data_IF_194631825059
#
_entry.id   IF_194631825059
#
_cell.length_a   1.000
_cell.length_b   1.000
_cell.length_c   1.000
_cell.angle_alpha   90.00
_cell.angle_beta   90.00
_cell.angle_gamma   90.00
#
_symmetry.space_group_name_H-M   'P 1'
#
loop_
_entity.id
_entity.type
_entity.pdbx_description
1 polymer ?
#
# COMPACT_ATOMS: atom_id res chain seq x y z
N UNK A 1 28.01 71.61 -26.72
CA UNK A 1 29.27 70.54 -27.73
C UNK A 1 28.49 69.40 -27.56
N UNK A 2 27.46 68.97 -28.78
CA UNK A 2 28.40 68.57 -30.13
C UNK A 2 28.35 66.80 -29.38
N UNK A 3 27.89 66.06 -29.67
CA UNK A 3 27.36 64.89 -30.79
C UNK A 3 28.74 63.95 -31.32
N UNK A 4 28.07 62.62 -31.32
CA UNK A 4 27.87 62.18 -32.71
C UNK A 4 29.03 60.96 -32.68
N UNK A 5 29.29 59.87 -32.86
CA UNK A 5 28.79 58.67 -34.09
C UNK A 5 28.90 57.71 -34.20
N UNK A 6 28.20 56.64 -35.29
CA UNK A 6 28.43 55.19 -35.42
C UNK A 6 29.54 55.94 -36.80
N UNK A 7 30.04 54.31 -36.91
CA UNK A 7 30.04 53.93 -38.62
C UNK A 7 31.46 53.07 -38.73
N UNK A 8 31.22 51.80 -38.99
CA UNK A 8 31.74 50.47 -40.12
C UNK A 8 32.81 50.97 -40.85
N UNK A 9 33.32 50.03 -41.83
CA UNK A 9 33.25 48.90 -42.53
C UNK A 9 34.56 48.06 -42.49
N UNK A 10 33.99 46.20 -42.98
CA UNK A 10 34.14 46.02 -44.16
C UNK A 10 35.55 45.65 -44.83
N UNK A 11 36.04 44.22 -45.09
CA UNK A 11 36.00 43.77 -46.23
C UNK A 11 36.14 41.96 -46.07
N UNK A 12 35.67 41.13 -46.90
CA UNK A 12 35.18 40.39 -47.32
C UNK A 12 36.56 39.76 -48.41
N UNK A 13 36.60 38.50 -48.21
CA UNK A 13 36.63 37.47 -49.42
C UNK A 13 36.03 36.14 -49.22
N UNK A 14 35.44 35.68 -50.29
CA UNK A 14 35.12 34.45 -50.47
C UNK A 14 35.70 32.71 -50.63
N UNK A 15 34.88 31.93 -50.45
CA UNK A 15 34.99 30.93 -51.12
C UNK A 15 34.25 29.89 -50.38
N UNK A 16 32.94 29.27 -50.72
CA UNK A 16 32.48 28.37 -51.64
C UNK A 16 33.22 26.82 -50.88
N UNK A 17 32.49 25.87 -50.84
CA UNK A 17 30.84 25.48 -50.88
C UNK A 17 31.18 24.07 -50.53
N UNK A 18 29.40 23.76 -50.22
CA UNK A 18 29.60 21.78 -50.04
C UNK A 18 28.43 21.72 -49.06
N UNK A 19 27.25 21.33 -49.15
CA UNK A 19 26.28 20.48 -48.10
C UNK A 19 26.46 19.25 -47.93
N UNK A 20 26.87 18.70 -46.96
CA UNK A 20 26.35 17.52 -46.27
C UNK A 20 25.47 17.44 -45.01
N UNK A 21 24.58 17.10 -44.92
CA UNK A 21 23.51 16.46 -44.17
C UNK A 21 23.84 15.74 -43.27
N UNK A 22 24.01 15.72 -41.92
CA UNK A 22 23.95 14.92 -40.62
C UNK A 22 23.23 15.23 -39.29
N UNK A 23 22.20 14.81 -39.74
CA UNK A 23 20.81 14.38 -38.27
C UNK A 23 21.70 13.72 -37.48
N UNK A 24 22.43 14.21 -36.23
CA UNK A 24 22.82 13.15 -35.08
C UNK A 24 21.13 12.94 -34.44
N UNK A 25 21.37 11.97 -34.03
CA UNK A 25 19.74 11.84 -33.09
C UNK A 25 19.65 12.48 -32.02
N UNK A 26 19.17 13.45 -32.24
CA UNK A 26 19.17 14.42 -30.21
C UNK A 26 18.68 13.96 -29.26
N UNK A 27 19.66 13.49 -28.16
CA UNK A 27 19.53 12.70 -27.38
C UNK A 27 18.63 13.03 -26.63
N UNK A 28 17.61 12.54 -26.35
CA UNK A 28 16.31 13.13 -25.71
C UNK A 28 16.83 12.83 -24.16
N UNK A 29 16.89 13.91 -23.21
CA UNK A 29 16.89 13.69 -21.99
C UNK A 29 16.05 13.73 -21.53
N UNK A 30 16.52 12.83 -20.68
CA UNK A 30 15.29 11.58 -20.00
C UNK A 30 15.12 12.64 -18.77
N UNK A 31 13.65 12.71 -18.45
CA UNK A 31 12.84 13.20 -18.02
C UNK A 31 12.69 12.87 -16.35
N UNK A 32 13.05 13.19 -15.53
CA UNK A 32 13.00 12.66 -14.07
C UNK A 32 11.57 11.72 -13.57
N UNK A 33 11.71 10.82 -13.07
CA UNK A 33 10.41 10.23 -12.36
C UNK A 33 9.21 9.18 -13.25
N UNK A 34 9.58 8.72 -13.96
CA UNK A 34 8.67 7.77 -14.42
C UNK A 34 8.42 6.57 -13.34
N UNK A 35 7.37 6.54 -12.54
CA UNK A 35 6.77 5.60 -11.30
C UNK A 35 6.56 4.62 -12.29
N UNK A 36 7.64 3.19 -12.65
CA UNK A 36 7.21 2.11 -13.26
C UNK A 36 6.42 1.26 -11.78
N UNK A 37 4.73 1.64 -11.97
CA UNK A 37 4.49 0.14 -11.41
C UNK A 37 4.74 -1.24 -11.75
N UNK A 38 5.27 -1.96 -11.63
CA UNK A 38 6.15 -3.42 -11.26
C UNK A 38 4.68 -3.65 -10.46
N UNK A 39 3.50 -4.27 -11.16
CA UNK A 39 2.39 -4.79 -10.51
C UNK A 39 3.15 -6.53 -10.21
N UNK A 40 3.67 -6.28 -8.82
CA UNK A 40 3.44 -7.64 -8.05
C UNK A 40 2.94 -8.49 -7.64
N UNK A 41 2.63 -9.23 -9.08
CA UNK A 41 1.59 -10.44 -9.30
C UNK A 41 3.03 -11.90 -8.89
N UNK A 42 2.54 -11.93 -7.72
CA UNK A 42 3.49 -13.37 -7.38
C UNK A 42 3.19 -14.78 -7.66
N UNK A 43 1.71 -13.84 -8.33
CA UNK A 43 0.48 -14.90 -8.50
C UNK A 43 0.86 -15.08 -10.06
N UNK A 44 0.56 -13.59 -11.06
CA UNK A 44 0.27 -14.08 -12.31
C UNK A 44 1.65 -14.92 -12.68
N UNK A 45 2.52 -14.58 -12.38
CA UNK A 45 3.36 -15.75 -13.24
C UNK A 45 3.42 -17.35 -12.87
N UNK A 46 3.32 -16.92 -11.51
CA UNK A 46 3.08 -18.76 -11.56
C UNK A 46 1.85 -19.55 -11.93
N UNK A 47 1.04 -18.65 -12.68
CA UNK A 47 -0.66 -19.00 -13.13
C UNK A 47 -0.29 -18.95 -14.53
N UNK A 48 0.54 -18.01 -15.30
CA UNK A 48 1.27 -18.34 -16.91
C UNK A 48 1.75 -20.02 -16.79
N UNK A 49 2.85 -20.01 -15.91
CA UNK A 49 3.17 -21.73 -15.71
C UNK A 49 2.55 -22.49 -15.41
N UNK A 50 1.65 -22.37 -14.81
CA UNK A 50 -0.21 -23.49 -14.24
C UNK A 50 -0.75 -23.70 -15.39
N UNK A 51 -1.22 -22.80 -16.15
CA UNK A 51 -1.63 -22.56 -17.83
C UNK A 51 -0.65 -23.38 -18.41
N UNK A 52 0.77 -22.94 -18.83
CA UNK A 52 1.61 -24.33 -19.64
C UNK A 52 1.60 -25.53 -19.26
N UNK A 53 1.43 -25.28 -18.06
CA UNK A 53 1.52 -27.14 -17.18
C UNK A 53 0.51 -27.92 -18.23
N UNK A 54 -0.67 -27.22 -18.13
CA UNK A 54 -2.40 -27.68 -18.15
C UNK A 54 -2.24 -28.44 -19.51
N UNK A 55 -1.56 -26.59 -20.41
CA UNK A 55 -1.75 -27.36 -22.23
C UNK A 55 -0.62 -28.76 -21.93
N UNK A 56 0.64 -29.02 -21.56
CA UNK A 56 1.68 -29.68 -21.51
C UNK A 56 0.71 -30.76 -21.40
N UNK A 57 0.56 -30.90 -19.71
CA UNK A 57 -0.04 -32.24 -19.75
C UNK A 57 -1.41 -32.73 -20.34
N UNK A 58 -1.98 -31.94 -20.80
CA UNK A 58 -2.98 -32.20 -21.94
C UNK A 58 -2.39 -32.91 -23.62
N UNK A 59 -1.10 -32.25 -23.65
CA UNK A 59 -0.61 -33.05 -25.12
C UNK A 59 0.33 -33.87 -24.64
N UNK A 60 0.89 -34.62 -23.44
CA UNK A 60 1.30 -35.70 -22.79
C UNK A 60 0.02 -36.69 -22.58
N UNK A 61 -1.08 -36.28 -22.60
CA UNK A 61 -1.55 -37.26 -22.08
C UNK A 61 -2.60 -37.52 -23.70
N UNK A 62 -2.53 -37.19 -24.70
CA UNK A 62 -2.48 -37.01 -26.08
C UNK A 62 -1.51 -37.91 -26.59
N UNK A 63 -0.51 -38.06 -26.52
CA UNK A 63 0.97 -38.59 -26.53
C UNK A 63 0.63 -39.92 -26.29
N UNK A 64 0.27 -39.84 -24.84
CA UNK A 64 0.10 -41.71 -24.19
C UNK A 64 -1.00 -42.49 -24.98
N UNK A 65 -2.13 -41.39 -24.79
CA UNK A 65 -3.02 -42.19 -25.67
C UNK A 65 -2.76 -42.98 -27.11
N UNK A 66 -1.83 -42.12 -27.59
CA UNK A 66 -1.39 -42.22 -29.35
C UNK A 66 -0.63 -43.51 -28.99
N UNK A 67 0.16 -43.59 -28.02
CA UNK A 67 1.17 -44.81 -28.40
C UNK A 67 0.98 -46.37 -27.33
N UNK A 68 -0.22 -46.15 -26.62
CA UNK A 68 -1.12 -47.44 -26.14
C UNK A 68 -1.79 -47.99 -27.24
N UNK A 69 -2.74 -47.79 -27.66
CA UNK A 69 -3.87 -47.97 -28.80
C UNK A 69 -4.42 -46.77 -29.51
N UNK A 70 -4.80 -46.90 -30.78
CA UNK A 70 -5.38 -46.31 -31.59
C UNK A 70 -7.00 -45.57 -31.00
N UNK A 71 -7.82 -46.76 -30.02
CA UNK A 71 -8.51 -46.56 -29.89
C UNK A 71 -8.95 -45.64 -28.24
N UNK A 72 -7.42 -46.05 -27.38
CA UNK A 72 -7.43 -44.80 -26.53
C UNK A 72 -7.52 -43.30 -26.13
N UNK A 73 -7.19 -43.03 -27.87
CA UNK A 73 -6.66 -41.36 -28.32
C UNK A 73 -8.44 -40.93 -28.20
N UNK A 74 -9.63 -41.35 -27.95
CA UNK A 74 -10.53 -41.03 -27.78
C UNK A 74 -11.18 -40.52 -26.41
N UNK A 75 -10.63 -41.48 -25.55
CA UNK A 75 -11.04 -41.05 -23.70
C UNK A 75 -9.79 -40.14 -23.50
N UNK A 76 -9.01 -39.89 -23.84
CA UNK A 76 -7.67 -39.43 -23.97
C UNK A 76 -7.70 -37.54 -24.54
N UNK A 77 -8.30 -37.66 -26.05
CA UNK A 77 -8.82 -36.48 -26.35
C UNK A 77 -9.54 -35.71 -25.74
N UNK A 78 -10.78 -36.27 -25.12
CA UNK A 78 -11.77 -35.98 -24.10
C UNK A 78 -11.32 -35.00 -23.29
N UNK A 79 -10.40 -36.08 -22.47
CA UNK A 79 -9.80 -35.51 -21.12
C UNK A 79 -8.70 -34.34 -21.13
N UNK A 80 -7.99 -34.39 -22.75
CA UNK A 80 -7.59 -33.07 -22.82
C UNK A 80 -8.17 -32.03 -23.03
N UNK A 81 -9.63 -32.26 -23.58
CA UNK A 81 -10.66 -31.01 -24.22
C UNK A 81 -11.20 -30.37 -23.04
N UNK A 82 -11.33 -31.28 -21.90
CA UNK A 82 -11.86 -30.92 -20.62
C UNK A 82 -10.77 -29.97 -20.33
N UNK A 83 -9.56 -30.89 -19.84
CA UNK A 83 -8.74 -29.57 -19.44
C UNK A 83 -8.06 -28.49 -19.99
N UNK A 84 -8.28 -28.34 -21.36
CA UNK A 84 -7.81 -27.33 -22.20
C UNK A 84 -9.27 -26.24 -21.88
N UNK A 85 -10.39 -26.74 -21.91
CA UNK A 85 -11.69 -26.26 -21.33
C UNK A 85 -11.98 -25.71 -20.27
N UNK A 86 -11.55 -25.83 -18.96
CA UNK A 86 -10.76 -25.59 -18.01
C UNK A 86 -9.96 -24.67 -17.60
N UNK A 87 -9.02 -24.62 -18.61
CA UNK A 87 -8.08 -23.64 -18.54
C UNK A 87 -8.58 -22.27 -18.85
N UNK A 88 -9.40 -22.43 -19.76
CA UNK A 88 -10.17 -21.49 -21.05
C UNK A 88 -11.24 -20.63 -20.07
N UNK A 89 -11.95 -21.73 -19.35
CA UNK A 89 -13.40 -20.91 -18.79
C UNK A 89 -13.29 -20.03 -17.69
N UNK A 90 -13.31 -18.92 -17.65
CA UNK A 90 -13.69 -17.57 -16.73
C UNK A 90 -14.84 -17.27 -15.86
N UNK A 91 -14.37 -17.65 -15.04
CA UNK A 91 -15.45 -17.38 -13.87
C UNK A 91 -15.09 -15.80 -13.50
N UNK A 92 -16.26 -14.86 -13.36
CA UNK A 92 -15.79 -12.97 -13.00
C UNK A 92 -14.32 -13.24 -13.24
N UNK A 93 -13.53 -12.87 -14.48
CA UNK A 93 -12.49 -12.37 -14.53
C UNK A 93 -11.31 -13.36 -14.45
N UNK A 94 -11.63 -14.33 -13.31
CA UNK A 94 -10.25 -15.41 -13.25
C UNK A 94 -10.89 -16.24 -13.66
N UNK A 95 -9.11 -17.10 -13.61
CA UNK A 95 -9.46 -18.88 -14.19
C UNK A 95 -10.10 -19.51 -12.83
N UNK A 96 -10.66 -20.55 -13.40
CA UNK A 96 -11.17 -21.49 -12.09
C UNK A 96 -9.88 -22.22 -11.25
N UNK A 97 -8.75 -22.24 -11.87
CA UNK A 97 -7.86 -22.78 -11.06
C UNK A 97 -7.56 -21.83 -9.88
N UNK A 98 -7.39 -20.52 -9.98
CA UNK A 98 -7.37 -19.09 -9.45
C UNK A 98 -8.12 -19.06 -8.63
N UNK A 99 -9.53 -19.36 -9.09
CA UNK A 99 -10.84 -19.44 -7.69
C UNK A 99 -10.78 -20.45 -7.45
N UNK A 100 -10.32 -21.57 -7.16
CA UNK A 100 -10.43 -22.53 -5.86
C UNK A 100 -9.01 -22.67 -5.12
N UNK A 101 -7.82 -21.98 -6.08
CA UNK A 101 -6.64 -21.88 -5.20
C UNK A 101 -6.94 -20.79 -3.94
N UNK A 102 -7.75 -19.78 -4.34
CA UNK A 102 -8.12 -18.52 -3.08
C UNK A 102 -9.19 -19.26 -2.51
N UNK A 103 -9.99 -19.78 -2.90
CA UNK A 103 -11.18 -20.32 -2.01
C UNK A 103 -10.61 -21.31 -0.90
N UNK A 104 -9.46 -22.27 -1.62
CA UNK A 104 -8.99 -22.85 -0.36
C UNK A 104 -7.51 -22.45 0.56
N UNK A 105 -7.17 -21.10 -0.36
CA UNK A 105 -6.19 -20.12 1.12
C UNK A 105 -7.31 -19.76 1.57
N UNK A 106 -8.53 -19.14 1.57
CA UNK A 106 -9.11 -18.26 2.03
C UNK A 106 -9.78 -19.36 3.35
N UNK A 107 -10.23 -20.90 2.91
CA UNK A 107 -10.22 -22.07 4.57
C UNK A 107 -9.51 -22.26 5.31
N UNK A 108 -8.26 -22.33 4.76
CA UNK A 108 -7.07 -22.71 5.04
C UNK A 108 -6.90 -21.39 6.41
N UNK A 109 -6.69 -20.05 6.22
CA UNK A 109 -6.94 -18.97 6.95
C UNK A 109 -8.00 -19.13 8.12
N UNK A 110 -9.60 -19.62 7.78
CA UNK A 110 -10.40 -19.82 8.87
C UNK A 110 -10.54 -20.73 9.95
N UNK A 111 -9.90 -22.01 9.14
CA UNK A 111 -9.51 -22.94 9.83
C UNK A 111 -8.79 -22.36 10.79
N UNK A 112 -7.09 -22.07 10.65
CA UNK A 112 -6.38 -21.79 11.36
C UNK A 112 -6.76 -20.69 12.04
N UNK A 113 -7.57 -19.53 11.43
CA UNK A 113 -8.01 -18.70 12.78
C UNK A 113 -8.63 -19.11 14.14
N UNK A 114 -9.60 -20.23 13.81
CA UNK A 114 -10.42 -20.76 14.10
C UNK A 114 -9.91 -21.64 15.79
N UNK A 115 -8.82 -22.30 14.84
CA UNK A 115 -7.59 -23.20 16.23
C UNK A 115 -6.66 -22.16 16.98
N UNK A 116 -5.77 -20.86 16.49
CA UNK A 116 -5.41 -19.97 16.73
C UNK A 116 -5.71 -19.53 18.67
N UNK A 117 -5.46 -19.69 19.45
CA UNK A 117 -5.58 -19.00 20.63
C UNK A 117 -4.85 -17.74 20.18
N UNK A 118 -4.98 -16.52 20.99
CA UNK A 118 -4.96 -14.93 20.92
C UNK A 118 -3.49 -15.33 22.12
N UNK A 119 -2.50 -14.77 21.44
CA UNK A 119 -1.05 -15.15 23.21
C UNK A 119 -1.30 -13.99 23.85
N UNK A 120 -1.10 -14.90 25.62
CA UNK A 120 -1.53 -14.20 26.60
C UNK A 120 -0.93 -12.38 26.51
N UNK A 121 -1.45 -11.77 26.95
CA UNK A 121 -0.73 -10.36 27.57
C UNK A 121 -0.71 -9.74 26.11
N UNK A 122 -1.61 -9.76 24.68
CA UNK A 122 -2.01 -8.80 23.95
C UNK A 122 -2.68 -7.94 24.31
N UNK A 123 -2.07 -6.91 24.61
CA UNK A 123 -2.91 -4.97 24.11
C UNK A 123 -4.54 -5.22 23.38
N UNK A 124 -5.19 -4.79 24.13
CA UNK A 124 -6.50 -4.70 23.45
C UNK A 124 -6.57 -4.02 22.18
N UNK A 125 -5.19 -3.11 21.69
CA UNK A 125 -5.58 -1.92 20.32
C UNK A 125 -4.58 -2.97 19.71
N UNK A 126 -3.65 -4.31 20.12
CA UNK A 126 -3.11 -4.69 18.82
C UNK A 126 -3.78 -5.71 18.87
N UNK A 127 -4.49 -6.34 19.31
CA UNK A 127 -5.20 -7.53 19.17
C UNK A 127 -5.83 -7.97 17.57
N UNK A 128 -6.93 -6.70 16.93
CA UNK A 128 -7.00 -7.07 15.74
C UNK A 128 -5.96 -7.55 14.65
N UNK A 129 -4.81 -7.08 14.53
CA UNK A 129 -3.52 -7.47 13.68
C UNK A 129 -3.01 -8.70 14.08
N UNK A 130 -3.26 -8.50 15.71
CA UNK A 130 -2.54 -10.34 15.73
C UNK A 130 -3.61 -11.09 15.71
N UNK A 131 -5.04 -11.31 15.06
CA UNK A 131 -5.51 -12.13 15.03
C UNK A 131 -5.21 -12.32 13.35
N UNK A 132 -5.02 -11.49 12.61
CA UNK A 132 -4.72 -11.37 11.46
C UNK A 132 -3.72 -12.22 10.85
N UNK A 133 -2.43 -11.60 11.77
CA UNK A 133 -1.05 -12.43 12.10
C UNK A 133 -0.45 -12.62 13.46
N UNK A 134 -0.62 -14.01 13.80
CA UNK A 134 -0.46 -14.37 15.04
C UNK A 134 1.47 -14.20 15.66
N UNK A 135 2.02 -13.91 14.45
CA UNK A 135 3.43 -13.64 14.51
C UNK A 135 3.96 -12.32 15.18
N UNK A 136 3.25 -11.41 15.13
CA UNK A 136 3.16 -10.26 15.28
C UNK A 136 3.17 -9.67 16.65
N UNK A 137 4.76 -8.97 16.96
CA UNK A 137 4.83 -8.51 18.12
C UNK A 137 5.47 -7.25 18.33
N UNK A 138 5.16 -6.30 19.58
CA UNK A 138 5.75 -5.28 19.62
C UNK A 138 6.48 -5.26 20.51
N UNK A 139 8.02 -4.00 20.13
CA UNK A 139 9.35 -3.61 21.20
C UNK A 139 8.95 -2.62 21.35
N UNK A 140 9.63 -2.18 22.92
CA UNK A 140 9.91 -0.84 23.39
C UNK A 140 11.76 -0.96 22.52
N UNK A 141 12.35 0.06 22.23
CA UNK A 141 13.70 0.40 22.10
C UNK A 141 13.96 1.63 22.48
N UNK A 142 14.65 1.38 23.93
CA UNK A 142 15.00 3.11 24.51
C UNK A 142 16.85 2.99 24.03
N UNK A 143 17.28 3.94 23.20
CA UNK A 143 18.03 4.37 23.21
C UNK A 143 19.24 5.31 24.20
N UNK A 144 20.49 5.07 24.54
CA UNK A 144 20.52 5.55 25.47
C UNK A 144 20.51 7.22 26.09
N UNK A 145 20.17 7.82 25.68
CA UNK A 145 19.31 9.05 25.77
C UNK A 145 18.39 9.63 24.88
N UNK A 146 17.81 8.51 24.25
CA UNK A 146 15.89 9.04 23.65
C UNK A 146 15.18 8.41 24.44
N UNK A 147 14.10 8.97 23.57
CA UNK A 147 12.49 8.82 24.18
C UNK A 147 12.39 7.14 23.59
N UNK A 148 11.59 6.09 24.40
CA UNK A 148 11.32 4.80 23.55
C UNK A 148 10.43 5.23 22.59
N UNK A 149 11.16 4.35 21.60
CA UNK A 149 10.66 3.96 20.02
C UNK A 149 9.66 2.30 20.19
N UNK A 150 8.20 2.80 19.93
CA UNK A 150 7.71 1.38 19.54
C UNK A 150 8.29 0.87 18.02
N UNK A 151 8.44 -0.70 17.98
CA UNK A 151 8.71 -1.42 16.77
C UNK A 151 7.62 -2.30 17.08
N UNK A 152 7.48 -2.73 15.72
CA UNK A 152 6.27 -3.73 15.36
C UNK A 152 7.31 -4.65 14.80
N UNK A 153 6.65 -6.24 14.67
CA UNK A 153 7.68 -7.17 13.77
C UNK A 153 7.01 -8.63 14.11
N UNK A 154 7.62 -9.50 13.32
CA UNK A 154 7.31 -10.57 13.38
C UNK A 154 8.31 -11.79 13.98
N UNK A 155 9.35 -11.17 14.30
CA UNK A 155 10.31 -12.02 14.66
C UNK A 155 11.75 -12.19 13.00
N UNK A 156 11.05 -11.84 12.69
CA UNK A 156 11.85 -12.46 10.61
C UNK A 156 11.96 -10.51 10.28
N UNK A 157 11.32 -9.83 10.63
CA UNK A 157 11.47 -8.48 10.47
C UNK A 157 11.56 -7.16 11.61
N UNK A 158 11.38 -6.12 11.57
CA UNK A 158 11.40 -5.07 12.42
C UNK A 158 10.55 -4.02 11.47
N UNK A 159 9.87 -3.27 12.27
CA UNK A 159 8.93 -1.97 11.68
C UNK A 159 9.15 -0.71 12.54
N UNK A 160 9.49 0.09 12.60
CA UNK A 160 9.30 1.83 12.74
C UNK A 160 8.64 2.40 12.33
N UNK A 161 7.44 3.25 13.20
CA UNK A 161 6.18 4.04 12.65
C UNK A 161 6.21 5.46 13.02
N UNK A 162 6.42 6.56 11.82
CA UNK A 162 6.19 7.95 12.31
C UNK A 162 5.01 8.18 11.95
N UNK A 163 4.64 9.61 12.84
CA UNK A 163 2.83 10.26 12.47
C UNK A 163 4.26 11.22 12.28
N UNK A 164 3.18 11.44 10.72
CA UNK A 164 3.62 12.76 9.93
C UNK A 164 2.40 13.83 10.09
N UNK A 165 2.52 15.09 10.63
CA UNK A 165 1.47 16.11 9.90
C UNK A 165 2.28 17.42 9.31
N UNK A 166 1.97 17.72 8.64
CA UNK A 166 1.78 18.83 8.02
C UNK A 166 2.35 20.04 9.17
N UNK A 167 3.38 21.10 8.69
CA UNK A 167 3.36 22.65 9.74
C UNK A 167 2.32 23.39 9.85
N UNK A 168 1.32 23.56 10.60
CA UNK A 168 0.42 24.14 10.33
C UNK A 168 0.65 25.56 11.57
N UNK A 169 1.88 26.62 11.03
CA UNK A 169 1.87 27.86 12.00
C UNK A 169 1.06 29.02 11.71
N UNK A 170 0.39 28.43 10.67
CA UNK A 170 -0.56 29.82 10.33
C UNK A 170 -1.94 29.19 10.58
N UNK A 171 -2.96 29.67 11.32
CA UNK A 171 -4.47 29.01 11.66
C UNK A 171 -5.39 29.11 10.41
N UNK A 172 -5.00 29.29 9.31
CA UNK A 172 -6.01 29.09 7.71
C UNK A 172 -5.24 28.52 6.63
N UNK A 173 -3.92 28.49 7.05
CA UNK A 173 -3.39 27.87 5.59
C UNK A 173 -3.92 26.44 5.14
N UNK A 174 -4.53 25.82 4.08
CA UNK A 174 -5.04 24.97 3.51
C UNK A 174 -4.07 23.87 3.87
N UNK A 175 -4.72 22.74 4.81
CA UNK A 175 -3.64 21.78 5.23
C UNK A 175 -3.02 20.96 3.99
N UNK A 176 -3.76 20.98 2.63
CA UNK A 176 -3.06 20.36 1.71
C UNK A 176 -2.43 20.66 0.88
N UNK A 177 -1.56 21.51 1.05
CA UNK A 177 -1.15 23.06 0.11
C UNK A 177 0.45 22.04 0.35
N UNK A 178 1.32 21.60 1.02
CA UNK A 178 2.35 20.89 1.26
C UNK A 178 2.19 18.83 1.09
N UNK A 179 2.29 18.76 0.17
CA UNK A 179 2.71 17.56 -0.25
C UNK A 179 3.53 16.73 0.57
N UNK A 180 3.46 15.93 0.60
CA UNK A 180 4.43 14.79 1.15
C UNK A 180 5.58 14.53 0.13
N UNK A 181 7.01 15.21 0.25
CA UNK A 181 7.92 14.79 -0.28
C UNK A 181 8.48 13.29 -0.56
N UNK A 182 7.54 12.51 -1.22
CA UNK A 182 8.07 11.16 -1.71
C UNK A 182 9.52 10.77 -2.04
N UNK A 183 10.29 11.64 -2.17
CA UNK A 183 11.52 11.38 -2.14
C UNK A 183 12.38 11.38 -0.97
N UNK A 184 12.03 12.27 -0.23
CA UNK A 184 12.42 11.78 1.26
C UNK A 184 12.32 10.37 1.81
N UNK A 185 11.04 9.96 1.76
CA UNK A 185 10.56 8.70 1.85
C UNK A 185 11.31 7.11 0.99
N UNK A 186 11.65 7.59 -0.31
CA UNK A 186 12.26 6.70 -0.98
C UNK A 186 13.63 6.68 -0.89
N UNK A 187 14.38 8.06 -0.24
CA UNK A 187 15.82 7.86 0.02
C UNK A 187 15.91 7.34 1.23
N UNK A 188 14.61 7.33 2.11
CA UNK A 188 15.08 6.51 3.52
C UNK A 188 15.02 5.26 3.32
N UNK A 189 15.20 5.08 2.28
CA UNK A 189 15.22 2.91 1.86
C UNK A 189 16.66 2.61 1.82
N UNK A 190 17.65 3.40 1.71
CA UNK A 190 19.06 3.03 2.26
C UNK A 190 19.76 4.43 3.00
N UNK A 191 20.18 4.13 4.41
CA UNK A 191 20.66 5.10 5.26
C UNK A 191 21.90 4.44 5.83
N UNK A 192 23.29 5.03 5.58
CA UNK A 192 24.38 4.65 6.42
C UNK A 192 24.63 3.34 6.23
N UNK A 193 24.51 2.75 5.28
CA UNK A 193 24.74 0.92 4.84
C UNK A 193 23.59 0.51 5.31
N UNK A 194 22.56 1.30 5.95
CA UNK A 194 21.35 0.16 6.57
C UNK A 194 20.43 0.07 5.32
N UNK A 195 19.64 -1.14 4.77
CA UNK A 195 18.93 -1.37 4.14
C UNK A 195 17.73 -1.93 4.09
N UNK A 196 16.50 -1.39 3.74
CA UNK A 196 14.99 -1.36 4.40
C UNK A 196 14.36 -2.36 3.03
N UNK A 197 13.57 -2.90 3.70
CA UNK A 197 13.02 -3.92 2.82
C UNK A 197 11.75 -3.05 2.01
N UNK A 198 11.23 -1.76 2.66
CA UNK A 198 9.95 -0.94 2.29
C UNK A 198 10.13 -0.08 3.21
N UNK A 199 9.40 1.22 2.56
CA UNK A 199 8.68 2.57 3.19
C UNK A 199 7.36 2.56 2.71
N UNK A 200 6.56 2.07 3.81
CA UNK A 200 4.82 2.06 3.35
C UNK A 200 4.79 3.51 3.78
N UNK A 201 4.05 4.52 3.31
CA UNK A 201 2.97 5.42 3.60
C UNK A 201 1.37 4.86 3.99
N UNK A 202 1.01 5.53 5.03
CA UNK A 202 -0.38 4.48 5.22
C UNK A 202 -1.54 5.98 5.73
N UNK A 203 -2.37 6.58 5.25
CA UNK A 203 -3.10 7.75 4.73
C UNK A 203 -4.45 7.14 5.21
N UNK A 204 -5.30 7.73 6.56
CA UNK A 204 -6.22 7.12 7.27
C UNK A 204 -6.93 8.25 7.07
N UNK A 205 -8.06 8.42 6.08
CA UNK A 205 -9.23 9.32 6.03
C UNK A 205 -10.56 9.42 6.91
N UNK A 206 -11.16 10.27 7.72
CA UNK A 206 -12.50 10.04 8.22
C UNK A 206 -13.13 11.04 6.84
N UNK A 207 -14.40 11.30 6.84
CA UNK A 207 -14.88 11.64 5.94
C UNK A 207 -15.63 12.54 7.13
N UNK A 208 -15.77 13.95 6.64
CA UNK A 208 -17.16 14.92 8.05
C UNK A 208 -18.31 14.59 7.16
N UNK A 209 -19.10 14.57 8.11
CA UNK A 209 -18.88 15.60 9.64
C UNK A 209 -18.80 14.28 10.54
N UNK A 210 -17.90 14.58 11.45
CA UNK A 210 -17.25 14.39 12.62
C UNK A 210 -18.53 12.65 12.93
N UNK A 211 -17.44 11.42 13.24
CA UNK A 211 -18.48 10.22 13.01
C UNK A 211 -19.44 9.80 14.41
N UNK A 212 -19.56 10.29 15.10
CA UNK A 212 -20.07 9.91 16.45
C UNK A 212 -21.63 10.66 16.11
N UNK A 213 -21.93 11.10 15.20
CA UNK A 213 -23.44 11.82 14.83
C UNK A 213 -23.94 10.89 14.38
N UNK A 214 -25.53 10.23 14.24
CA UNK A 214 -26.63 9.68 13.98
C UNK A 214 -26.42 10.47 12.17
N UNK A 215 -26.50 9.50 11.40
CA UNK A 215 -26.84 9.81 9.70
C UNK A 215 -27.92 10.90 9.75
N UNK A 216 -29.09 10.58 10.10
CA UNK A 216 -30.22 11.44 10.50
C UNK A 216 -30.30 12.94 11.12
N UNK A 217 -29.20 13.40 11.96
CA UNK A 217 -28.76 14.15 12.82
C UNK A 217 -28.92 15.45 11.47
N UNK A 218 -29.24 16.81 11.94
CA UNK A 218 -28.96 17.63 11.81
C UNK A 218 -27.94 18.73 11.24
N UNK A 219 -27.09 17.93 12.03
CA UNK A 219 -25.70 18.23 11.65
C UNK A 219 -25.06 17.87 10.50
N UNK A 220 -25.39 16.57 10.39
CA UNK A 220 -24.95 15.89 9.06
C UNK A 220 -25.73 15.72 8.18
N UNK A 221 -27.39 16.76 7.95
CA UNK A 221 -27.70 17.48 6.85
C UNK A 221 -27.54 18.83 6.49
N UNK A 222 -26.66 19.26 7.57
CA UNK A 222 -26.52 20.64 6.86
C UNK A 222 -25.45 21.04 6.69
N UNK A 223 -24.12 19.92 6.76
CA UNK A 223 -23.14 19.80 6.82
C UNK A 223 -22.12 19.28 5.19
N UNK A 224 -23.44 18.29 4.90
CA UNK A 224 -23.86 17.68 3.69
C UNK A 224 -23.04 18.43 2.15
N UNK A 225 -23.69 19.60 2.21
CA UNK A 225 -23.42 20.42 0.85
C UNK A 225 -21.73 21.05 0.99
N UNK A 226 -21.40 21.22 2.13
CA UNK A 226 -19.97 22.16 1.96
C UNK A 226 -19.11 20.61 2.34
N UNK A 227 -19.21 19.33 2.74
CA UNK A 227 -18.52 18.28 2.54
C UNK A 227 -18.32 18.38 1.15
N UNK A 228 -19.58 17.91 0.13
CA UNK A 228 -19.66 18.20 -1.38
C UNK A 228 -18.95 19.17 -2.07
N UNK A 229 -18.93 20.24 -1.50
CA UNK A 229 -18.70 21.29 -1.95
C UNK A 229 -16.71 21.51 -1.98
N UNK A 230 -15.98 21.14 -0.65
CA UNK A 230 -15.00 21.06 0.03
C UNK A 230 -13.88 19.55 -0.38
N UNK A 231 -14.65 18.51 -0.06
CA UNK A 231 -14.59 17.19 -0.24
C UNK A 231 -13.57 17.18 1.09
N UNK A 232 -13.48 17.93 2.10
CA UNK A 232 -12.44 18.00 2.89
C UNK A 232 -12.73 17.10 4.09
N UNK A 233 -11.74 16.13 4.55
CA UNK A 233 -12.18 15.48 5.64
C UNK A 233 -12.30 15.55 7.07
N UNK A 234 -12.96 15.28 8.14
CA UNK A 234 -12.63 15.63 9.27
C UNK A 234 -11.75 15.34 9.93
N UNK A 235 -10.91 14.04 9.33
CA UNK A 235 -9.41 13.72 10.37
C UNK A 235 -9.08 13.02 9.22
N UNK A 236 -7.51 13.16 8.77
CA UNK A 236 -6.57 12.64 8.04
C UNK A 236 -5.52 12.67 9.03
N UNK A 237 -4.75 11.45 9.13
CA UNK A 237 -3.61 10.87 9.67
C UNK A 237 -2.63 10.19 8.77
N UNK A 238 -1.85 10.75 8.89
CA UNK A 238 -0.90 9.96 7.66
C UNK A 238 0.13 9.33 8.58
N UNK A 239 0.75 8.16 8.90
CA UNK A 239 1.97 7.47 9.23
C UNK A 239 2.75 6.40 8.28
N UNK A 240 4.13 6.68 8.41
CA UNK A 240 5.26 6.09 7.32
C UNK A 240 5.79 5.13 8.22
N UNK A 241 5.64 3.60 7.55
CA UNK A 241 6.36 2.91 8.47
C UNK A 241 7.52 2.66 7.55
N UNK A 242 8.58 2.20 8.17
CA UNK A 242 9.86 1.73 7.57
C UNK A 242 10.10 0.41 8.11
N UNK A 243 9.89 -0.84 7.42
CA UNK A 243 10.35 -2.07 7.78
C UNK A 243 11.71 -2.53 6.93
N UNK A 244 12.23 -2.86 8.00
CA UNK A 244 13.83 -3.81 7.98
C UNK A 244 13.97 -4.81 8.01
N UNK A 245 14.09 -5.82 6.65
CA UNK A 245 14.70 -6.89 6.79
C UNK A 245 15.81 -7.27 7.26
N UNK A 246 16.69 -7.71 8.63
CA UNK A 246 18.25 -7.65 9.03
C UNK A 246 18.91 -8.75 7.58
N UNK A 247 18.64 -9.60 7.15
CA UNK A 247 19.38 -10.00 5.71
C UNK A 247 19.78 -9.33 4.87
N UNK A 248 18.56 -8.33 4.53
CA UNK A 248 19.23 -7.17 3.36
C UNK A 248 20.26 -6.32 4.00
N UNK A 249 20.51 -6.21 5.37
CA UNK A 249 21.95 -5.45 5.61
C UNK A 249 22.70 -6.02 6.69
N UNK A 250 23.09 -7.39 6.98
CA UNK A 250 23.31 -8.36 7.98
C UNK A 250 24.81 -7.57 8.65
N UNK A 251 25.77 -6.98 7.55
CA UNK A 251 26.96 -6.02 7.93
C UNK A 251 26.41 -5.11 8.67
N UNK A 252 25.57 -4.34 8.68
CA UNK A 252 25.22 -3.23 9.44
C UNK A 252 24.45 -3.11 10.60
N UNK A 253 23.48 -4.43 10.69
CA UNK A 253 23.15 -5.30 11.68
C UNK A 253 24.19 -5.57 12.68
N UNK A 254 25.11 -6.36 11.76
CA UNK A 254 26.52 -7.43 13.06
C UNK A 254 27.23 -6.14 13.97
N UNK A 255 27.48 -4.79 13.27
CA UNK A 255 27.92 -3.55 13.45
C UNK A 255 27.53 -3.06 14.44
N UNK A 256 26.30 -3.20 14.70
CA UNK A 256 25.40 -2.55 15.79
C UNK A 256 25.26 -3.34 16.81
N UNK A 257 25.39 -4.64 16.87
CA UNK A 257 25.29 -5.54 18.33
C UNK A 257 24.76 -6.90 17.71
N UNK A 258 24.20 -6.86 16.43
CA UNK A 258 23.97 -8.42 15.70
C UNK A 258 22.39 -8.71 16.27
N UNK A 259 22.15 -9.78 15.62
CA UNK A 259 20.54 -9.93 16.15
C UNK A 259 19.08 -8.94 16.02
N UNK A 260 18.54 -9.12 17.24
CA UNK A 260 17.24 -8.05 16.86
C UNK A 260 17.51 -6.76 17.54
N UNK A 261 18.66 -6.49 18.47
CA UNK A 261 19.30 -5.48 18.81
C UNK A 261 19.72 -4.65 17.94
N UNK A 262 21.05 -4.98 17.15
CA UNK A 262 21.40 -4.97 15.70
C UNK A 262 20.07 -4.07 14.49
N UNK A 263 19.59 -5.03 14.23
CA UNK A 263 18.23 -5.29 13.77
C UNK A 263 17.11 -3.56 14.30
N UNK A 264 16.69 -3.49 15.45
CA UNK A 264 16.59 -2.46 16.43
C UNK A 264 17.11 -1.06 15.91
N UNK A 265 18.48 -0.94 16.20
CA UNK A 265 19.07 0.15 15.89
C UNK A 265 18.91 0.52 14.17
N UNK A 266 19.27 -0.36 13.58
CA UNK A 266 19.37 0.27 12.48
C UNK A 266 17.69 0.86 11.92
N UNK A 267 16.82 0.02 12.21
CA UNK A 267 15.41 0.98 11.64
C UNK A 267 15.23 2.14 12.09
N UNK A 268 15.42 2.21 14.02
CA UNK A 268 15.21 3.31 14.63
C UNK A 268 16.33 4.36 13.58
N UNK A 269 17.77 3.98 13.49
CA UNK A 269 18.70 5.00 12.77
C UNK A 269 17.59 5.65 11.72
N UNK A 270 17.71 4.92 10.38
CA UNK A 270 16.63 5.04 9.54
C UNK A 270 15.48 6.16 9.65
N UNK A 271 14.82 5.64 10.77
CA UNK A 271 13.41 6.35 11.14
C UNK A 271 13.95 7.88 11.60
N UNK A 272 14.85 8.07 12.62
CA UNK A 272 15.49 9.21 12.78
C UNK A 272 16.04 10.23 11.50
N UNK A 273 16.41 9.27 10.63
CA UNK A 273 17.34 9.85 9.34
C UNK A 273 16.13 10.77 8.68
N UNK A 274 14.59 9.94 8.39
CA UNK A 274 13.65 10.48 7.83
C UNK A 274 12.83 10.97 8.55
N UNK A 275 12.62 11.64 9.84
CA UNK A 275 12.31 12.31 10.50
C UNK A 275 12.60 13.85 10.59
N UNK A 276 14.26 13.82 10.56
CA UNK A 276 15.26 14.73 10.49
C UNK A 276 14.84 15.50 9.28
N UNK A 277 14.75 15.00 8.03
CA UNK A 277 14.32 15.17 6.66
C UNK A 277 13.23 15.52 6.62
N UNK A 278 12.46 15.22 6.73
CA UNK A 278 11.05 15.38 7.14
C UNK A 278 10.78 17.06 7.80
N UNK A 279 10.99 16.95 8.83
CA UNK A 279 11.38 18.34 10.06
C UNK A 279 11.89 19.29 8.74
N UNK A 280 12.98 18.97 8.45
CA UNK A 280 13.90 20.22 7.74
C UNK A 280 12.85 20.68 6.17
N UNK A 281 12.00 19.18 5.82
CA UNK A 281 11.06 20.27 5.10
C UNK A 281 9.98 20.59 5.70
N UNK A 282 9.37 21.18 6.89
CA UNK A 282 8.28 21.96 7.06
C UNK A 282 7.54 20.70 7.50
N UNK A 283 7.98 19.92 7.81
CA UNK A 283 6.66 19.08 8.63
C UNK A 283 6.98 18.15 10.05
N UNK A 284 6.00 18.13 10.99
CA UNK A 284 6.11 17.78 12.34
C UNK A 284 5.92 16.30 12.02
N UNK A 285 7.84 15.33 12.21
CA UNK A 285 7.87 13.96 12.10
C UNK A 285 8.07 13.43 13.97
N UNK A 286 6.94 12.40 14.12
CA UNK A 286 7.30 12.10 15.73
C UNK A 286 7.34 10.60 15.00
N UNK A 287 8.32 9.83 15.83
CA UNK A 287 8.34 8.46 16.14
C UNK A 287 7.76 8.00 17.32
N UNK A 288 6.84 7.15 16.67
CA UNK A 288 5.86 6.14 17.66
C UNK A 288 6.77 5.64 19.11
N UNK A 289 5.76 5.75 20.34
CA UNK A 289 6.27 4.94 21.02
C UNK A 289 5.28 3.61 21.00
N UNK A 290 5.59 2.43 22.11
CA UNK A 290 4.49 1.14 22.34
C UNK A 290 3.27 1.53 21.94
N UNK A 291 2.86 2.52 22.71
CA UNK A 291 1.01 2.46 23.11
C UNK A 291 0.82 3.47 21.94
N UNK A 292 1.60 4.95 21.62
CA UNK A 292 1.19 5.31 20.37
C UNK A 292 1.23 4.37 18.87
N UNK A 293 1.92 3.44 18.99
CA UNK A 293 2.01 2.79 18.29
C UNK A 293 0.78 1.20 17.63
N UNK A 294 0.22 0.93 19.17
CA UNK A 294 -0.69 0.33 19.13
C UNK A 294 -1.82 1.26 18.72
N UNK A 295 -1.84 2.05 19.49
CA UNK A 295 -3.72 2.77 19.30
C UNK A 295 -3.02 3.64 17.58
N UNK A 296 -1.99 3.78 16.86
CA UNK A 296 -1.86 3.56 15.10
C UNK A 296 -2.49 2.70 14.67
N UNK A 297 -1.95 1.37 14.88
CA UNK A 297 -2.58 0.17 14.48
C UNK A 297 -4.12 -0.36 14.68
N UNK A 298 -4.63 -0.11 15.66
CA UNK A 298 -5.86 0.09 16.26
C UNK A 298 -6.57 1.35 15.49
N UNK A 299 -6.26 2.30 15.26
CA UNK A 299 -7.27 3.39 14.44
C UNK A 299 -6.83 2.76 13.00
N UNK A 300 -6.20 2.47 12.61
CA UNK A 300 -6.72 1.88 10.97
C UNK A 300 -6.85 0.81 10.84
N UNK A 301 -6.70 -0.29 11.35
CA UNK A 301 -7.78 -1.39 12.04
C UNK A 301 -9.11 -0.99 12.05
N UNK A 302 -9.52 0.43 12.53
CA UNK A 302 -10.38 0.68 12.84
C UNK A 302 -11.41 -0.27 14.00
N UNK A 303 -10.39 -0.49 14.36
CA UNK A 303 -10.94 -1.27 16.30
C UNK A 303 -12.24 -0.22 16.93
N UNK A 304 -13.19 -1.20 17.23
CA UNK A 304 -13.98 -0.06 17.87
C UNK A 304 -13.23 0.41 19.54
N UNK A 305 -13.33 1.68 19.43
CA UNK A 305 -12.65 2.20 21.30
C UNK A 305 -13.51 1.50 22.23
N UNK A 306 -14.97 1.71 22.05
CA UNK A 306 -15.87 0.75 23.32
C UNK A 306 -15.43 -0.73 23.37
N UNK A 307 -15.36 -1.53 22.60
CA UNK A 307 -14.97 -2.74 22.61
C UNK A 307 -13.55 -3.20 23.00
N UNK A 308 -12.75 -2.14 22.48
CA UNK A 308 -11.17 -1.72 22.65
C UNK A 308 -11.15 -1.99 24.47
N UNK A 309 -11.95 -0.97 24.98
CA UNK A 309 -11.99 -0.48 26.11
C UNK A 309 -12.51 -1.52 27.49
N UNK A 310 -13.69 -1.73 26.79
CA UNK A 310 -14.00 -3.17 27.37
C UNK A 310 -13.08 -4.69 27.67
N UNK A 311 -12.34 -4.97 26.34
CA UNK A 311 -11.39 -5.76 26.30
C UNK A 311 -10.72 -5.77 27.22
N UNK A 312 -9.82 -4.61 27.56
CA UNK A 312 -9.08 -3.95 28.33
C UNK A 312 -9.89 -4.42 29.70
N UNK A 313 -10.69 -4.19 30.31
CA UNK A 313 -11.36 -4.34 31.70
C UNK A 313 -11.66 -6.08 31.99
N UNK A 314 -12.07 -6.22 30.92
CA UNK A 314 -12.53 -7.77 31.56
C UNK A 314 -11.65 -9.22 30.88
N UNK A 315 -10.56 -9.10 30.61
CA UNK A 315 -9.63 -10.11 30.09
C UNK A 315 -10.28 -10.75 29.22
N UNK A 316 -11.45 -10.69 28.80
CA UNK A 316 -12.21 -11.50 27.61
C UNK A 316 -11.92 -11.64 26.43
N UNK A 317 -11.28 -13.47 26.09
CA UNK A 317 -9.88 -13.30 24.81
C UNK A 317 -11.08 -13.54 23.80
N UNK A 318 -12.66 -12.85 23.32
CA UNK A 318 -13.44 -13.37 22.23
C UNK A 318 -12.27 -12.93 21.05
N UNK A 319 -12.55 -13.27 20.17
CA UNK A 319 -12.05 -13.39 18.53
C UNK A 319 -12.66 -12.14 17.97
N UNK A 320 -12.27 -10.77 17.97
CA UNK A 320 -12.61 -10.08 17.78
C UNK A 320 -12.86 -9.90 16.06
N UNK A 321 -12.10 -10.19 15.60
CA UNK A 321 -11.97 -10.29 13.58
C UNK A 321 -12.15 -11.77 13.01
N UNK A 322 -12.60 -11.24 11.58
CA UNK A 322 -13.89 -12.29 10.74
C UNK A 322 -13.43 -12.27 9.34
N UNK A 323 -12.90 -13.13 8.62
CA UNK A 323 -12.67 -12.99 6.91
C UNK A 323 -13.89 -14.03 6.24
N UNK A 324 -14.03 -13.07 6.13
CA UNK A 324 -15.29 -14.04 5.08
C UNK A 324 -14.92 -13.19 2.95
N UNK A 325 -15.29 -14.09 2.25
CA UNK A 325 -15.27 -14.19 0.92
C UNK A 325 -15.17 -12.72 0.31
N UNK A 326 -15.51 -11.95 1.03
CA UNK A 326 -15.42 -10.31 0.18
C UNK A 326 -15.45 -8.94 1.20
N UNK A 327 -15.06 -9.66 2.72
CA UNK A 327 -15.20 -7.83 3.44
C UNK A 327 -14.23 -8.90 4.77
N UNK A 328 -13.53 -8.14 5.79
CA UNK A 328 -13.40 -8.49 6.60
C UNK A 328 -14.03 -7.80 7.58
N UNK A 329 -14.33 -8.16 9.43
CA UNK A 329 -15.04 -7.37 9.50
C UNK A 329 -13.99 -7.50 11.05
N UNK A 330 -13.94 -6.33 12.07
CA UNK A 330 -13.64 -5.79 13.66
C UNK A 330 -14.31 -5.25 14.23
N UNK A 331 -14.90 -6.05 15.01
CA UNK A 331 -15.84 -5.79 15.90
C UNK A 331 -17.29 -5.57 15.43
N UNK A 332 -17.86 -4.23 15.02
CA UNK A 332 -19.45 -4.37 14.37
C UNK A 332 -19.15 -3.48 12.99
N UNK A 333 -17.45 -3.43 12.46
CA UNK A 333 -17.03 -3.01 11.78
C UNK A 333 -16.73 -3.41 10.50
N UNK A 334 -17.27 -3.16 9.05
CA UNK A 334 -17.24 -4.28 7.86
C UNK A 334 -15.99 -3.45 6.68
N UNK A 335 -14.91 -4.43 6.38
CA UNK A 335 -14.49 -3.55 5.65
C UNK A 335 -14.06 -4.66 3.80
N UNK A 336 -13.48 -3.66 3.17
CA UNK A 336 -13.50 -4.47 2.02
C UNK A 336 -11.85 -3.48 1.50
N UNK A 337 -10.85 -3.94 1.13
CA UNK A 337 -9.78 -3.93 0.52
C UNK A 337 -9.26 -4.08 -1.14
N UNK A 338 -8.80 -3.33 -1.88
CA UNK A 338 -8.29 -2.89 -3.32
C UNK A 338 -7.56 -3.24 -3.17
N UNK A 339 -6.99 -3.69 -4.32
CA UNK A 339 -5.39 -3.62 -5.02
C UNK A 339 -5.14 -2.55 -6.07
N UNK A 340 -4.39 -1.50 -6.01
CA UNK A 340 -4.21 -0.59 -7.27
C UNK A 340 -3.63 -1.06 -8.08
N UNK A 341 -4.43 -1.87 -9.19
CA UNK A 341 -4.28 -2.69 -10.30
C UNK A 341 -3.58 -1.60 -11.29
N UNK A 342 -3.82 -0.57 -11.48
CA UNK A 342 -3.18 0.52 -12.64
C UNK A 342 -3.09 1.62 -12.05
N UNK A 343 -2.16 2.49 -11.75
CA UNK A 343 -2.07 3.90 -11.43
C UNK A 343 -1.85 4.74 -12.34
N UNK A 344 -2.71 5.86 -11.95
CA UNK A 344 -3.32 6.74 -13.20
C UNK A 344 -2.08 7.52 -13.78
N UNK A 345 -1.93 8.35 -14.69
CA UNK A 345 -1.28 9.19 -14.88
C UNK A 345 -0.50 10.38 -13.75
N UNK A 346 0.60 10.41 -13.04
CA UNK A 346 0.37 11.15 -11.77
C UNK A 346 1.17 12.88 -12.42
N UNK A 347 1.07 13.66 -12.15
CA UNK A 347 1.74 15.20 -12.46
C UNK A 347 1.68 15.58 -13.64
N UNK A 348 2.27 16.77 -13.90
CA UNK A 348 1.75 17.42 -15.05
C UNK A 348 0.67 18.51 -14.99
N UNK A 349 0.60 19.33 -16.41
CA UNK A 349 -0.40 20.25 -16.11
C UNK A 349 -2.28 19.44 -16.20
N UNK A 350 -1.92 18.33 -17.00
CA UNK A 350 -3.65 17.50 -17.10
C UNK A 350 -3.87 16.81 -15.90
N UNK A 351 -2.70 16.16 -15.42
CA UNK A 351 -3.21 15.12 -14.23
C UNK A 351 -2.93 15.43 -12.94
N UNK A 352 -3.95 14.93 -12.15
CA UNK A 352 -3.98 15.32 -10.54
C UNK A 352 -2.77 14.89 -9.91
N UNK A 353 -2.29 15.75 -9.27
CA UNK A 353 -1.26 15.35 -8.30
C UNK A 353 -1.51 14.00 -7.06
N UNK A 354 -0.68 13.17 -6.61
CA UNK A 354 -1.10 12.27 -6.02
C UNK A 354 -1.46 12.77 -5.28
N UNK A 355 -1.54 14.07 -4.45
CA UNK A 355 -2.38 14.45 -2.95
C UNK A 355 -3.70 14.56 -3.32
N UNK A 356 -3.89 15.21 -4.36
CA UNK A 356 -5.14 15.25 -5.49
C UNK A 356 -6.45 13.59 -5.51
N UNK A 357 -5.29 12.98 -5.91
CA UNK A 357 -5.63 11.62 -6.52
C UNK A 357 -5.66 10.96 -5.42
N UNK A 358 -5.37 10.90 -4.14
CA UNK A 358 -5.38 10.22 -2.95
C UNK A 358 -6.80 10.94 -2.24
N UNK A 359 -6.98 12.42 -2.14
CA UNK A 359 -8.12 13.05 -1.69
C UNK A 359 -9.84 13.02 -2.02
N UNK A 360 -9.28 12.83 -3.68
CA UNK A 360 -10.76 12.49 -4.16
C UNK A 360 -10.78 10.88 -3.94
N UNK A 361 -10.33 10.05 -4.10
CA UNK A 361 -10.71 8.99 -3.54
C UNK A 361 -11.04 8.35 -2.12
N UNK A 362 -10.23 9.39 -1.24
CA UNK A 362 -11.02 9.24 0.30
C UNK A 362 -11.47 9.82 1.02
N UNK A 363 -12.20 10.93 -0.06
CA UNK A 363 -13.59 12.03 0.66
C UNK A 363 -14.70 11.14 0.38
N UNK A 364 -15.07 9.63 -0.25
CA UNK A 364 -16.04 8.78 0.20
C UNK A 364 -16.94 8.98 1.64
N UNK A 365 -18.51 9.16 1.77
CA UNK A 365 -18.86 8.94 2.66
C UNK A 365 -19.07 7.55 3.77
N UNK A 366 -18.34 7.56 4.40
CA UNK A 366 -17.96 6.17 5.09
C UNK A 366 -17.33 6.07 6.81
N UNK A 367 -17.48 5.40 7.42
CA UNK A 367 -16.97 5.28 8.04
C UNK A 367 -15.24 5.62 8.36
N UNK A 368 -14.37 5.04 7.80
CA UNK A 368 -13.20 5.88 7.31
C UNK A 368 -12.52 4.92 5.29
N UNK A 369 -11.74 5.91 5.41
CA UNK A 369 -10.74 5.01 3.83
C UNK A 369 -9.73 5.23 4.13
N UNK A 370 -8.52 4.12 3.89
CA UNK A 370 -7.38 3.81 4.23
C UNK A 370 -6.91 3.61 3.07
N UNK A 371 -5.87 4.81 2.21
CA UNK A 371 -4.89 4.70 1.43
C UNK A 371 -3.75 4.09 2.01
N UNK A 372 -3.31 3.36 1.14
CA UNK A 372 -1.80 3.01 1.29
C UNK A 372 -0.98 2.25 0.42
N UNK A 373 0.50 2.58 0.63
CA UNK A 373 1.56 2.26 -0.70
C UNK A 373 2.82 2.34 -0.42
N UNK A 374 3.33 1.18 -0.66
CA UNK A 374 4.55 0.99 -0.24
C UNK A 374 5.66 0.62 -1.60
N UNK A 375 6.92 1.95 -1.14
CA UNK A 375 7.66 1.83 -1.88
C UNK A 375 8.70 1.07 -1.37
N UNK A 376 9.37 0.19 -2.49
CA UNK A 376 10.40 -0.55 -2.92
C UNK A 376 11.75 -0.42 -3.20
N UNK A 377 13.14 -0.77 -3.56
CA UNK A 377 13.85 -0.60 -4.51
C UNK A 377 13.47 -1.88 -5.40
N UNK A 378 13.49 -1.34 -6.72
CA UNK A 378 13.50 -2.46 -7.30
C UNK A 378 14.50 -2.77 -8.27
N UNK A 379 15.31 -3.26 -9.49
CA UNK A 379 16.05 -3.58 -9.63
C UNK A 379 16.47 -2.34 -10.48
N UNK A 380 18.38 -2.41 -11.02
CA UNK A 380 18.89 -1.17 -11.50
C UNK A 380 18.30 0.07 -11.54
N UNK A 381 17.71 0.41 -9.97
CA UNK A 381 17.54 1.71 -9.77
C UNK A 381 15.93 2.23 -10.17
N UNK A 382 15.26 1.06 -10.06
CA UNK A 382 13.67 1.24 -10.19
C UNK A 382 13.02 1.40 -8.87
N UNK A 383 11.86 2.02 -8.82
CA UNK A 383 11.11 2.25 -8.03
C UNK A 383 9.86 1.15 -7.50
N UNK A 384 10.09 -0.15 -7.42
CA UNK A 384 8.50 -0.50 -6.80
C UNK A 384 8.05 -0.01 -6.17
N UNK A 385 6.22 0.28 -6.90
CA UNK A 385 5.19 0.97 -6.00
C UNK A 385 3.99 -0.12 -5.59
N UNK A 386 3.54 -0.47 -4.70
CA UNK A 386 2.34 -1.25 -4.58
C UNK A 386 1.66 -0.46 -3.55
N UNK A 387 0.38 -0.33 -4.00
CA UNK A 387 -0.98 0.59 -3.38
C UNK A 387 -2.33 -0.43 -3.08
N UNK A 388 -2.95 -0.10 -1.99
CA UNK A 388 -3.81 -0.32 -1.36
C UNK A 388 -5.11 0.66 -1.13
N UNK A 389 -6.44 0.15 -1.05
CA UNK A 389 -7.15 1.25 -0.64
C UNK A 389 -8.38 0.10 -0.13
N UNK A 390 -8.40 0.67 1.18
CA UNK A 390 -9.81 -0.01 1.86
C UNK A 390 -10.77 0.98 2.17
N UNK A 391 -11.84 0.61 2.16
CA UNK A 391 -12.91 1.29 3.16
C UNK A 391 -13.29 0.36 3.79
N UNK A 392 -13.75 0.99 4.98
CA UNK A 392 -15.00 0.43 6.15
C UNK A 392 -16.10 1.57 6.45
N UNK A 393 -17.34 0.39 6.55
CA UNK A 393 -18.44 0.84 7.49
C UNK A 393 -19.18 0.17 8.46
N UNK A 394 -19.99 0.83 9.18
CA UNK A 394 -20.89 0.42 10.00
C UNK A 394 -21.45 -0.61 9.76
N UNK A 395 -22.23 -0.35 8.80
CA UNK A 395 -23.58 -1.72 8.02
C UNK A 395 -22.92 -2.13 6.70
N UNK A 396 -23.41 -3.39 6.36
CA UNK A 396 -23.20 -3.87 4.91
C UNK A 396 -23.67 -2.56 4.06
N UNK A 397 -24.76 -2.13 4.38
CA UNK A 397 -25.16 -1.27 3.29
C UNK A 397 -24.19 0.34 3.23
N UNK A 398 -23.45 0.54 4.24
CA UNK A 398 -22.26 1.45 4.28
C UNK A 398 -21.52 1.47 3.34
N UNK A 399 -21.28 0.24 3.79
CA UNK A 399 -19.88 -0.33 2.87
C UNK A 399 -19.99 -1.08 1.62
N UNK A 400 -21.58 -1.15 0.99
CA UNK A 400 -22.29 -1.41 -0.60
C UNK A 400 -21.77 0.14 -1.05
N UNK A 401 -22.62 0.98 -0.32
CA UNK A 401 -22.52 2.38 -0.83
C UNK A 401 -21.21 2.59 -0.98
N UNK A 402 -20.35 2.72 -0.14
CA UNK A 402 -19.27 3.33 0.03
C UNK A 402 -18.02 2.94 -1.13
N UNK A 403 -18.17 0.97 -1.69
CA UNK A 403 -18.27 0.82 -2.38
C UNK A 403 -17.72 0.98 -4.04
N UNK A 404 -18.95 1.12 -4.31
CA UNK A 404 -19.39 2.04 -5.07
C UNK A 404 -19.12 3.29 -5.76
N UNK A 405 -18.74 4.37 -4.13
CA UNK A 405 -18.29 5.54 -4.63
C UNK A 405 -17.27 5.49 -4.70
N UNK A 406 -16.20 5.09 -4.01
CA UNK A 406 -14.86 4.46 -4.61
C UNK A 406 -14.18 4.16 -5.41
N UNK A 407 -15.21 3.28 -6.38
CA UNK A 407 -15.22 2.45 -7.81
C UNK A 407 -15.24 3.63 -8.60
N UNK A 408 -16.40 4.71 -8.49
CA UNK A 408 -16.88 5.94 -9.09
C UNK A 408 -15.67 6.78 -8.93
N UNK A 409 -15.16 6.93 -7.85
CA UNK A 409 -13.83 8.31 -7.97
C UNK A 409 -12.66 7.32 -8.35
N UNK A 410 -12.36 6.12 -8.33
CA UNK A 410 -11.55 5.44 -9.51
C UNK A 410 -11.29 5.56 -10.09
N UNK A 411 -12.75 5.31 -10.97
CA UNK A 411 -12.79 4.90 -12.35
C UNK A 411 -12.79 6.44 -13.39
N UNK A 412 -13.62 7.90 -12.13
CA UNK A 412 -12.92 9.16 -12.44
C UNK A 412 -12.06 10.05 -12.92
N UNK A 413 -10.95 8.89 -12.07
CA UNK A 413 -9.29 9.48 -12.47
C UNK A 413 -8.39 8.57 -12.87
N UNK A 414 -9.21 7.42 -13.51
CA UNK A 414 -8.11 6.84 -14.10
C UNK A 414 -7.30 5.54 -13.58
N UNK A 415 -7.86 5.52 -11.87
CA UNK A 415 -7.25 4.51 -11.29
C UNK A 415 -7.90 3.40 -11.62
N UNK A 416 -7.11 2.30 -11.62
CA UNK A 416 -7.72 0.81 -11.55
C UNK A 416 -7.60 -0.12 -10.34
N UNK A 417 -9.14 -0.20 -9.56
CA UNK A 417 -9.29 -1.08 -8.21
C UNK A 417 -9.01 -2.49 -9.15
N UNK A 418 -8.96 -3.18 -8.08
CA UNK A 418 -9.02 -4.76 -8.03
C UNK A 418 -9.62 -5.06 -6.80
N UNK A 419 -10.72 -5.64 -6.19
CA UNK A 419 -11.26 -6.27 -4.92
C UNK A 419 -10.72 -7.75 -4.67
N UNK A 420 -10.26 -7.27 -3.50
CA UNK A 420 -9.33 -8.49 -3.16
C UNK A 420 -10.41 -9.45 -2.33
N UNK A 421 -11.19 -10.50 -3.25
CA UNK A 421 -11.80 -10.97 -3.09
C UNK A 421 -11.11 -12.16 -2.82
N UNK A 422 -11.56 -12.49 -1.10
CA UNK A 422 -10.98 -13.95 -0.29
C UNK A 422 -9.54 -13.67 -0.42
N UNK A 423 -9.03 -12.87 -0.42
CA UNK A 423 -7.91 -11.93 0.15
C UNK A 423 -8.02 -10.87 1.02
N UNK A 424 -9.16 -10.79 2.21
CA UNK A 424 -9.01 -9.46 2.60
C UNK A 424 -8.66 -9.68 3.87
N UNK A 425 -8.04 -10.49 4.52
CA UNK A 425 -6.69 -10.43 5.45
C UNK A 425 -5.04 -9.83 5.10
N UNK A 426 -5.00 -10.50 3.61
CA UNK A 426 -3.75 -10.43 3.66
C UNK A 426 -3.80 -8.18 3.24
N UNK A 427 -5.15 -7.65 2.52
CA UNK A 427 -5.39 -6.55 2.34
C UNK A 427 -5.69 -5.56 3.85
N UNK A 428 -6.12 -6.35 4.64
CA UNK A 428 -6.08 -5.81 6.06
C UNK A 428 -4.79 -5.11 6.18
N UNK A 429 -3.81 -6.36 6.35
CA UNK A 429 -2.52 -6.24 6.99
C UNK A 429 -0.96 -5.19 6.18
N UNK A 430 -1.68 -5.21 4.38
CA UNK A 430 -0.69 -4.04 3.87
C UNK A 430 -2.08 -2.80 3.52
N UNK A 431 -3.16 -2.27 4.93
CA UNK A 431 -3.27 -0.89 5.00
C UNK A 431 -3.18 -1.00 6.73
N UNK A 432 -2.25 -1.41 7.24
CA UNK A 432 -2.06 -1.10 8.38
C UNK A 432 -0.44 -0.88 8.39
N UNK A 433 0.16 0.13 9.39
CA UNK A 433 1.24 0.57 9.41
C UNK A 433 2.77 -0.33 9.74
N UNK A 434 2.69 -1.45 9.00
CA UNK A 434 3.79 -2.62 9.26
C UNK A 434 4.77 -2.80 8.38
N UNK A 435 4.72 -1.60 7.64
CA UNK A 435 5.58 -1.52 6.42
C UNK A 435 5.35 -2.20 5.06
N UNK A 436 3.93 -2.39 4.55
CA UNK A 436 3.71 -3.78 3.88
C UNK A 436 3.91 -5.43 3.96
N UNK A 437 2.80 -5.15 3.49
CA UNK A 437 3.00 -7.08 3.06
C UNK A 437 3.89 -7.98 1.99
N UNK A 438 5.03 -8.77 2.82
CA UNK A 438 5.77 -9.14 1.49
C UNK A 438 5.12 -10.02 0.57
#
# INVERSE_FOLDING_TARGET
>A
MVSGTRARSRDRSRTRGAAASGQGPAQRSASPGTLHSRVRSGQVGAFRLQRLVLFEVAAVILLVGWVIDPVAVVPAAVLAGCLVLLSLLRRRGRSLPEWLATAQALRARQRRAASTPIPEGTEPGLAPAVECDPSLRTYTYTGRDRRPVGIVGDGTFVTAVLHVEADATALRAERSKQPLPLSLVHDALEVDGIRLESAQVVLHTQPAPAIHLPRQSVAVANYAPLQEQTGAPAVRITWIALKLDPELCAEAVAARGGGLVGAQKCVVRAADHLASRLTGSGFRATLLDEEQLISAIATSACANPLVTAEAGRTDTRERRTEESGRNWRCDNRRHTTYWIRRWPALGGERAPSLPQLVALVTAVPTLATTFSFTLRRGERKEVSVCGHLRVTGRSDDELVAARSAVQAAARHTGMGLSRLDREQVPGMLATLPLGGVR
#
